data_IF_690607284710
#
_entry.id   IF_690607284710
#
_cell.length_a   1.000
_cell.length_b   1.000
_cell.length_c   1.000
_cell.angle_alpha   90.00
_cell.angle_beta   90.00
_cell.angle_gamma   90.00
#
_symmetry.space_group_name_H-M   'P 1'
#
loop_
_entity.id
_entity.type
_entity.pdbx_description
1 polymer ?
#
# COMPACT_ATOMS: atom_id res chain seq x y z
N UNK A 1 -23.95 35.89 54.93
CA UNK A 1 -23.66 34.78 56.05
C UNK A 1 -24.52 33.66 55.89
N UNK A 2 -24.48 32.30 54.96
CA UNK A 2 -23.15 31.86 55.08
C UNK A 2 -23.10 31.02 53.71
N UNK A 3 -21.75 30.69 53.15
CA UNK A 3 -21.34 29.66 52.15
C UNK A 3 -21.25 28.18 52.34
N UNK A 4 -21.25 27.85 51.83
CA UNK A 4 -20.79 25.80 52.56
C UNK A 4 -21.06 25.51 51.11
N UNK A 5 -20.68 24.58 50.36
CA UNK A 5 -18.87 24.56 50.42
C UNK A 5 -18.67 23.50 48.94
N UNK A 6 -17.73 23.55 48.96
CA UNK A 6 -16.06 22.82 47.79
C UNK A 6 -16.70 21.85 46.59
N UNK A 7 -15.41 22.13 45.25
CA UNK A 7 -14.78 21.20 44.68
C UNK A 7 -15.51 20.28 44.42
N UNK A 8 -15.39 19.96 43.18
CA UNK A 8 -14.94 19.27 42.08
C UNK A 8 -14.07 19.60 40.81
N UNK A 9 -13.25 20.20 40.47
CA UNK A 9 -11.67 19.23 40.00
C UNK A 9 -12.58 18.77 38.38
N UNK A 10 -12.11 19.27 37.46
CA UNK A 10 -11.39 18.99 36.35
C UNK A 10 -12.55 17.98 35.21
N UNK A 11 -12.12 18.49 33.97
CA UNK A 11 -12.56 17.66 33.15
C UNK A 11 -14.46 17.72 32.25
N UNK A 12 -14.06 19.35 31.27
CA UNK A 12 -14.51 18.36 29.95
C UNK A 12 -13.76 19.58 28.76
N UNK A 13 -12.95 19.85 28.63
CA UNK A 13 -12.17 19.77 27.12
C UNK A 13 -12.30 19.12 25.98
N UNK A 14 -12.71 18.38 26.23
CA UNK A 14 -12.98 17.25 25.08
C UNK A 14 -14.18 17.75 24.40
N UNK A 15 -13.83 17.23 22.79
CA UNK A 15 -14.57 17.69 21.56
C UNK A 15 -15.01 19.15 21.76
N UNK A 16 -13.86 20.03 20.89
CA UNK A 16 -13.75 20.34 19.98
C UNK A 16 -13.66 19.50 18.56
N UNK A 17 -15.32 18.79 18.15
CA UNK A 17 -15.55 17.99 17.33
C UNK A 17 -14.74 17.99 16.26
N UNK A 18 -13.48 17.08 15.75
CA UNK A 18 -13.13 16.62 14.55
C UNK A 18 -13.10 16.76 14.07
N UNK A 19 -14.27 16.88 13.48
CA UNK A 19 -15.72 16.69 12.09
C UNK A 19 -15.46 17.92 10.87
N UNK A 20 -14.38 18.45 10.84
CA UNK A 20 -13.68 19.57 10.24
C UNK A 20 -12.31 19.72 9.60
N UNK A 21 -11.92 19.10 9.82
CA UNK A 21 -10.82 18.49 9.69
C UNK A 21 -10.33 18.32 8.31
N UNK A 22 -9.56 18.32 7.49
CA UNK A 22 -9.47 18.16 6.24
C UNK A 22 -7.83 17.48 5.79
N UNK A 23 -7.53 16.70 5.32
CA UNK A 23 -6.25 16.23 4.74
C UNK A 23 -5.82 15.85 3.16
N UNK A 24 -4.78 15.81 3.13
CA UNK A 24 -4.17 15.72 1.55
C UNK A 24 -3.59 14.64 1.91
N UNK A 25 -3.69 13.16 1.45
CA UNK A 25 -2.12 12.23 2.14
C UNK A 25 -1.43 11.67 0.59
N UNK A 26 -0.27 11.54 0.87
CA UNK A 26 0.21 10.45 0.26
C UNK A 26 -0.06 9.49 0.52
N UNK A 27 -0.11 8.15 0.27
CA UNK A 27 -0.62 6.61 0.28
C UNK A 27 -0.22 5.86 -0.50
N UNK A 28 0.97 4.91 0.36
CA UNK A 28 1.75 3.72 -0.78
C UNK A 28 0.86 2.71 -0.36
N UNK A 29 0.60 1.76 -1.56
CA UNK A 29 -0.36 0.83 -1.56
C UNK A 29 0.43 0.00 -2.96
N UNK A 30 -0.12 -1.43 -2.59
CA UNK A 30 0.17 -2.28 -3.91
C UNK A 30 -0.83 -2.43 -4.86
N UNK A 31 -0.23 -2.57 -6.02
CA UNK A 31 -1.25 -2.32 -6.99
C UNK A 31 -0.57 -3.56 -8.09
N UNK A 32 -1.50 -4.20 -9.00
CA UNK A 32 -1.33 -5.33 -9.93
C UNK A 32 -0.24 -4.66 -11.00
N UNK A 33 -0.49 -3.26 -11.38
CA UNK A 33 0.73 -2.80 -11.86
C UNK A 33 2.70 -2.22 -11.86
N UNK A 34 2.36 -2.09 -10.26
CA UNK A 34 3.18 -1.58 -9.18
C UNK A 34 3.06 -1.70 -7.74
N UNK A 35 4.12 -2.34 -6.79
CA UNK A 35 3.66 -3.26 -5.71
C UNK A 35 4.44 -2.21 -4.91
N UNK A 36 4.33 -1.34 -5.00
CA UNK A 36 5.10 0.19 -4.08
C UNK A 36 4.50 1.53 -5.04
N UNK A 37 3.32 1.42 -4.84
CA UNK A 37 2.77 2.99 -5.59
C UNK A 37 2.02 3.83 -4.89
N UNK A 38 2.38 4.92 -5.07
CA UNK A 38 2.00 6.22 -4.46
C UNK A 38 0.68 6.73 -4.99
N UNK A 39 -0.16 6.99 -4.28
CA UNK A 39 -1.70 8.16 -4.38
C UNK A 39 -2.04 8.56 -3.23
N UNK A 40 -2.71 9.77 -4.21
CA UNK A 40 -2.92 11.52 -3.44
C UNK A 40 -4.66 10.64 -3.31
N UNK A 41 -4.94 11.10 -1.78
CA UNK A 41 -6.26 11.03 -0.81
C UNK A 41 -6.57 12.58 -0.61
N UNK A 42 -7.35 12.82 -1.10
CA UNK A 42 -8.63 14.16 -0.48
C UNK A 42 -9.42 13.35 0.74
N UNK A 43 -9.43 13.77 2.18
CA UNK A 43 -10.35 14.01 3.24
C UNK A 43 -10.89 14.75 3.69
N UNK A 44 -11.82 14.90 3.55
CA UNK A 44 -12.76 16.03 4.63
C UNK A 44 -13.76 16.16 4.81
N UNK A 45 -14.52 16.41 5.76
CA UNK A 45 -16.08 16.15 6.16
C UNK A 45 -17.10 15.10 6.33
N UNK A 46 -15.82 13.50 6.22
CA UNK A 46 -16.29 12.26 5.61
C UNK A 46 -16.24 12.00 4.53
N UNK A 47 -16.29 12.34 3.57
CA UNK A 47 -15.71 12.75 2.09
C UNK A 47 -13.82 12.41 1.78
N UNK A 48 -14.20 11.24 1.14
CA UNK A 48 -13.02 10.93 0.25
C UNK A 48 -12.66 11.00 -0.61
N UNK A 49 -11.78 11.46 -1.55
CA UNK A 49 -11.59 11.03 -2.69
C UNK A 49 -10.01 10.87 -3.24
N UNK A 50 -9.62 9.27 -4.08
CA UNK A 50 -7.91 8.80 -4.23
C UNK A 50 -7.71 9.48 -5.45
N UNK A 51 -6.85 9.87 -5.95
CA UNK A 51 -6.33 10.44 -6.86
C UNK A 51 -5.35 9.67 -7.14
N UNK A 52 -5.23 8.86 -8.43
CA UNK A 52 -4.10 7.68 -8.80
C UNK A 52 -3.80 7.83 -10.41
N UNK A 53 -2.55 8.31 -10.62
CA UNK A 53 -2.06 8.69 -11.55
C UNK A 53 -1.02 7.19 -12.30
N UNK A 54 -1.91 6.58 -13.01
CA UNK A 54 -1.72 5.26 -14.00
C UNK A 54 -1.55 5.49 -15.38
N UNK A 55 -0.49 5.09 -16.04
CA UNK A 55 -0.19 4.91 -17.47
C UNK A 55 -0.39 6.54 -18.25
N UNK A 56 -0.31 7.74 -17.28
CA UNK A 56 -0.54 9.25 -17.43
C UNK A 56 -2.03 9.73 -17.62
N UNK A 57 -2.66 8.49 -17.27
CA UNK A 57 -3.95 8.88 -16.74
C UNK A 57 -4.47 9.19 -15.79
N UNK A 58 -4.94 10.54 -14.67
CA UNK A 58 -5.43 10.27 -13.65
C UNK A 58 -6.76 9.93 -13.37
N UNK A 59 -7.08 9.13 -12.47
CA UNK A 59 -7.97 7.96 -11.99
C UNK A 59 -8.50 9.09 -10.52
N UNK A 60 -9.57 8.87 -10.62
CA UNK A 60 -10.76 9.17 -9.69
C UNK A 60 -11.31 7.94 -8.88
N UNK A 61 -11.42 8.07 -7.72
CA UNK A 61 -12.10 7.07 -6.98
C UNK A 61 -12.44 7.46 -5.46
N UNK A 62 -13.36 6.94 -4.99
CA UNK A 62 -14.26 7.48 -3.93
C UNK A 62 -14.37 6.22 -2.65
N UNK A 63 -13.89 5.11 -3.65
CA UNK A 63 -14.10 3.54 -3.06
C UNK A 63 -12.75 3.85 -1.92
N UNK A 64 -12.55 3.01 -0.92
CA UNK A 64 -11.46 2.90 -0.11
C UNK A 64 -10.27 2.03 -0.74
N UNK A 65 -9.35 2.23 -0.48
CA UNK A 65 -8.18 1.79 -0.92
C UNK A 65 -7.94 0.98 -0.58
N UNK A 66 -6.89 -0.22 -1.50
CA UNK A 66 -6.90 -1.48 -0.85
C UNK A 66 -6.05 -1.35 0.15
N UNK A 67 -5.27 -2.63 1.10
CA UNK A 67 -3.90 -2.28 2.16
C UNK A 67 -3.27 -1.01 1.94
N UNK A 68 -3.31 0.13 2.92
CA UNK A 68 -2.00 0.94 2.90
C UNK A 68 -0.91 0.56 3.68
N UNK A 69 0.21 0.82 3.08
CA UNK A 69 1.73 0.12 3.27
C UNK A 69 2.24 1.52 4.34
N UNK A 70 1.63 2.55 3.86
CA UNK A 70 2.52 3.67 4.52
C UNK A 70 1.52 5.29 3.69
N UNK A 71 1.79 6.26 4.52
CA UNK A 71 1.07 7.25 4.08
C UNK A 71 2.01 8.75 4.87
N UNK A 72 2.42 9.82 3.95
CA UNK A 72 2.48 11.15 4.59
C UNK A 72 1.07 11.78 4.22
N UNK A 73 0.42 12.63 5.57
CA UNK A 73 -0.43 13.52 5.28
C UNK A 73 -0.22 14.67 5.80
N UNK A 74 -0.78 15.80 5.24
CA UNK A 74 -0.53 17.11 5.80
C UNK A 74 -2.41 17.65 5.57
N UNK A 75 -2.44 18.59 6.85
CA UNK A 75 -3.55 19.38 7.31
C UNK A 75 -4.18 20.37 6.14
N UNK A 76 -5.60 19.85 5.80
CA UNK A 76 -5.71 21.56 5.08
C UNK A 76 -5.92 22.59 6.04
N UNK A 77 -5.32 23.63 5.56
CA UNK A 77 -5.63 25.01 6.60
C UNK A 77 -6.76 25.15 6.58
N UNK A 78 -7.64 25.09 8.00
CA UNK A 78 -8.64 25.55 8.17
C UNK A 78 -9.70 25.06 7.14
N UNK A 79 -9.88 23.77 7.10
CA UNK A 79 -10.67 23.06 5.80
C UNK A 79 -10.71 23.90 4.43
N UNK A 80 -10.11 25.08 3.96
CA UNK A 80 -9.97 25.49 2.95
C UNK A 80 -8.81 25.27 1.73
N UNK A 81 -8.93 25.31 0.56
CA UNK A 81 -10.20 25.11 0.11
C UNK A 81 -10.73 23.70 0.31
N UNK A 82 -12.26 23.52 -0.03
CA UNK A 82 -13.34 22.48 0.27
C UNK A 82 -12.50 21.34 -0.84
N UNK A 83 -12.57 20.07 -0.89
CA UNK A 83 -11.94 18.70 -1.38
C UNK A 83 -12.47 18.84 -2.99
N UNK A 84 -13.42 19.55 -3.26
CA UNK A 84 -13.95 19.81 -4.24
C UNK A 84 -13.27 20.61 -5.30
N UNK A 85 -12.74 21.54 -4.98
CA UNK A 85 -11.79 23.18 -5.46
C UNK A 85 -10.14 22.17 -5.17
N UNK A 86 -10.26 21.17 -4.33
CA UNK A 86 -8.71 20.89 -4.23
C UNK A 86 -8.60 19.87 -5.95
N UNK A 87 -9.49 18.99 -6.26
CA UNK A 87 -9.27 18.84 -7.57
C UNK A 87 -9.20 19.72 -9.16
N UNK A 88 -9.68 20.76 -8.57
CA UNK A 88 -9.61 21.92 -10.01
C UNK A 88 -8.05 22.11 -10.01
N UNK A 89 -7.22 22.73 -9.09
CA UNK A 89 -5.66 23.21 -8.70
C UNK A 89 -4.87 21.68 -8.70
N UNK A 90 -5.58 20.12 -8.99
CA UNK A 90 -4.63 19.26 -8.81
C UNK A 90 -3.54 19.38 -9.93
N UNK A 91 -2.12 19.51 -9.86
CA UNK A 91 -0.89 19.37 -10.73
C UNK A 91 -1.05 18.13 -11.52
N UNK A 92 -1.07 18.39 -12.82
CA UNK A 92 -0.94 17.43 -14.19
C UNK A 92 0.03 17.19 -14.90
N UNK A 93 0.70 15.56 -14.61
CA UNK A 93 2.31 15.80 -14.90
C UNK A 93 2.16 16.37 -16.75
N UNK A 94 3.09 17.21 -16.72
CA UNK A 94 3.26 17.29 -18.15
C UNK A 94 4.18 16.59 -18.35
N UNK A 95 4.05 15.94 -19.76
CA UNK A 95 5.02 15.46 -20.87
C UNK A 95 5.84 14.21 -21.17
N UNK A 96 5.52 13.39 -22.38
CA UNK A 96 6.17 11.89 -22.57
C UNK A 96 7.16 11.73 -21.70
N UNK A 97 7.55 10.40 -21.12
CA UNK A 97 7.85 9.84 -20.74
C UNK A 97 8.44 8.39 -20.41
N UNK A 98 9.72 7.89 -20.40
CA UNK A 98 9.69 6.41 -20.75
C UNK A 98 8.86 5.24 -19.96
N UNK A 99 7.96 4.98 -20.24
CA UNK A 99 6.89 4.02 -19.72
C UNK A 99 7.53 2.75 -18.74
N UNK A 100 8.52 2.64 -18.75
CA UNK A 100 8.93 1.42 -17.58
C UNK A 100 8.92 1.48 -16.27
N UNK A 101 9.11 2.69 -15.65
CA UNK A 101 8.90 3.10 -14.03
C UNK A 101 8.04 3.82 -13.52
N UNK A 102 7.02 3.26 -12.51
CA UNK A 102 6.42 4.31 -11.99
C UNK A 102 6.43 5.67 -11.31
N UNK A 103 6.36 6.91 -12.10
CA UNK A 103 6.61 7.91 -11.80
C UNK A 103 5.84 8.57 -10.38
N UNK A 104 5.36 7.72 -9.80
CA UNK A 104 4.29 8.34 -9.02
C UNK A 104 4.64 9.07 -7.70
N UNK A 105 6.13 8.97 -7.19
CA UNK A 105 6.91 9.72 -6.04
C UNK A 105 7.11 11.19 -6.59
N UNK A 106 7.18 11.17 -8.20
CA UNK A 106 7.66 12.94 -8.47
C UNK A 106 6.04 13.36 -8.83
N UNK A 107 5.26 12.78 -9.20
CA UNK A 107 3.66 13.10 -9.59
C UNK A 107 3.31 13.44 -8.42
N UNK A 108 3.59 12.48 -6.75
CA UNK A 108 2.99 13.23 -5.75
C UNK A 108 3.73 14.01 -5.10
N UNK A 109 5.20 14.42 -5.36
CA UNK A 109 5.96 15.94 -4.85
C UNK A 109 5.26 16.57 -5.50
N UNK A 110 4.61 16.89 -7.18
CA UNK A 110 4.52 17.74 -7.54
C UNK A 110 3.47 18.25 -7.22
N UNK A 111 2.12 17.38 -6.89
CA UNK A 111 1.21 17.68 -6.01
C UNK A 111 1.36 18.22 -4.74
N UNK A 112 1.67 17.41 -4.09
CA UNK A 112 1.93 18.49 -2.69
C UNK A 112 2.81 19.69 -2.40
N UNK A 113 3.90 19.69 -3.87
CA UNK A 113 4.16 20.71 -3.61
C UNK A 113 3.19 22.13 -3.75
N UNK A 114 2.38 21.73 -5.53
CA UNK A 114 1.24 23.05 -5.78
C UNK A 114 0.14 23.14 -4.64
N UNK A 115 0.04 22.48 -3.75
CA UNK A 115 -0.67 22.45 -2.63
C UNK A 115 -0.28 23.86 -1.81
N UNK A 116 0.98 23.29 -1.56
CA UNK A 116 1.88 24.26 -0.48
C UNK A 116 2.54 25.58 -1.02
N UNK A 117 2.27 25.78 -2.27
CA UNK A 117 2.72 26.96 -3.08
C UNK A 117 1.40 28.00 -3.29
N UNK A 118 0.15 27.16 -3.36
CA UNK A 118 -0.84 28.24 -2.99
C UNK A 118 -1.67 27.71 -1.10
N UNK A 119 -0.83 27.69 -0.40
CA UNK A 119 -0.47 27.84 0.88
C UNK A 119 -2.22 27.24 1.11
N UNK A 120 -2.50 26.10 1.07
CA UNK A 120 -3.70 25.24 1.15
C UNK A 120 -3.35 24.15 2.21
N UNK A 121 -2.08 23.77 2.52
CA UNK A 121 -1.98 23.00 3.21
C UNK A 121 -0.85 23.17 4.33
N UNK A 122 -0.80 22.68 5.86
CA UNK A 122 0.25 23.08 6.45
C UNK A 122 2.09 22.17 5.99
N UNK A 123 3.00 23.55 6.38
CA UNK A 123 4.36 23.50 5.80
C UNK A 123 4.94 21.49 5.82
N UNK A 124 4.74 21.56 6.96
CA UNK A 124 4.98 20.18 7.79
C UNK A 124 3.94 18.97 8.23
N UNK A 125 4.40 17.83 7.25
CA UNK A 125 3.77 16.84 7.35
C UNK A 125 2.72 16.46 9.22
N UNK A 126 1.52 15.94 9.15
CA UNK A 126 1.10 15.60 10.47
C UNK A 126 2.62 14.45 10.83
N UNK A 127 3.23 13.56 10.67
CA UNK A 127 3.82 13.19 11.54
C UNK A 127 5.98 13.74 10.86
N UNK A 128 5.91 15.34 10.81
CA UNK A 128 7.13 16.26 11.44
C UNK A 128 7.98 15.66 10.28
N UNK A 129 7.70 15.53 8.54
CA UNK A 129 8.53 15.56 7.24
C UNK A 129 8.22 17.00 6.69
N UNK A 130 9.53 17.45 6.67
CA UNK A 130 9.08 19.07 5.70
C UNK A 130 9.05 18.84 4.30
N UNK A 131 8.56 20.11 3.70
CA UNK A 131 8.24 19.25 2.18
C UNK A 131 9.67 19.31 1.44
N UNK A 132 10.82 20.08 2.42
CA UNK A 132 12.34 20.14 1.41
C UNK A 132 12.72 18.19 1.31
N UNK A 133 12.12 17.48 2.44
CA UNK A 133 12.59 15.91 2.77
C UNK A 133 11.64 15.11 2.00
N UNK A 134 10.67 15.45 1.60
CA UNK A 134 9.38 15.10 1.27
C UNK A 134 9.58 13.46 -0.08
N UNK A 135 10.68 14.18 -0.77
CA UNK A 135 10.93 13.72 -1.99
C UNK A 135 12.04 12.10 -1.55
N UNK A 136 12.77 12.55 -0.52
CA UNK A 136 13.67 11.62 0.12
C UNK A 136 12.91 10.16 1.01
N UNK A 137 11.73 10.91 1.95
CA UNK A 137 10.96 10.01 2.31
C UNK A 137 10.01 9.19 1.34
N UNK A 138 9.64 9.35 0.59
CA UNK A 138 8.55 8.82 -0.38
C UNK A 138 9.70 8.05 -0.99
N UNK A 139 10.89 8.31 -1.80
CA UNK A 139 11.79 7.30 -1.96
C UNK A 139 11.91 6.35 -1.00
N UNK A 140 12.37 6.28 0.17
CA UNK A 140 13.24 5.87 1.09
C UNK A 140 11.85 4.55 1.30
N UNK A 141 10.39 4.74 1.85
CA UNK A 141 9.25 4.44 1.93
C UNK A 141 8.57 3.19 0.50
N UNK A 142 9.40 3.83 -0.24
CA UNK A 142 8.61 3.26 -1.46
C UNK A 142 9.38 2.23 -1.58
N UNK A 143 11.08 2.16 -1.37
CA UNK A 143 11.61 1.53 -1.74
C UNK A 143 12.00 0.62 -0.64
N UNK A 144 11.85 0.31 1.06
CA UNK A 144 11.33 -0.27 1.60
C UNK A 144 10.69 -1.44 1.94
N UNK A 145 9.51 -0.82 0.99
CA UNK A 145 8.60 -1.55 0.89
C UNK A 145 8.92 -2.53 -0.04
N UNK A 146 8.84 -1.99 -1.59
CA UNK A 146 9.31 -3.19 -2.54
C UNK A 146 10.30 -4.16 -2.20
N UNK A 147 11.19 -3.65 -0.90
CA UNK A 147 12.66 -4.66 -0.88
C UNK A 147 11.42 -5.64 0.45
N UNK A 148 10.70 -5.20 0.96
CA UNK A 148 9.83 -6.29 2.06
C UNK A 148 8.71 -7.09 1.16
N UNK A 149 8.56 -6.70 -0.38
CA UNK A 149 7.76 -7.17 -0.65
C UNK A 149 8.70 -8.58 -1.49
N UNK A 150 9.67 -8.32 -1.94
CA UNK A 150 10.81 -9.25 -2.53
C UNK A 150 11.51 -10.39 -1.66
N UNK A 151 11.98 -9.99 -0.59
CA UNK A 151 11.98 -10.76 0.40
C UNK A 151 11.16 -11.97 0.98
N UNK A 152 9.71 -11.07 1.07
CA UNK A 152 8.26 -12.14 1.13
C UNK A 152 8.47 -13.14 0.31
N UNK A 153 8.70 -12.41 -0.70
CA UNK A 153 8.12 -13.85 -2.26
C UNK A 153 9.84 -14.60 -2.08
N UNK A 154 10.86 -14.43 -1.99
CA UNK A 154 11.87 -15.53 -1.57
C UNK A 154 11.68 -16.41 -0.35
N UNK A 155 11.65 -15.99 0.90
CA UNK A 155 11.04 -16.80 1.68
C UNK A 155 9.82 -17.85 1.35
N UNK A 156 8.94 -17.43 1.01
CA UNK A 156 7.71 -18.13 0.23
C UNK A 156 8.22 -19.08 -0.85
N UNK A 157 9.07 -18.99 -1.78
CA UNK A 157 9.33 -19.93 -2.77
C UNK A 157 10.85 -20.95 -2.07
N UNK A 158 11.51 -20.50 -0.95
CA UNK A 158 12.23 -21.20 -0.34
C UNK A 158 11.12 -22.35 0.17
N UNK A 159 10.24 -21.75 1.34
CA UNK A 159 9.17 -22.69 1.52
C UNK A 159 8.90 -23.80 0.71
N UNK A 160 8.32 -23.07 -0.43
CA UNK A 160 7.73 -24.20 -1.95
C UNK A 160 8.73 -25.77 -1.59
N UNK A 161 10.47 -24.98 -1.82
CA UNK A 161 11.21 -25.90 -2.13
C UNK A 161 11.32 -26.92 -0.97
N UNK A 162 11.50 -26.33 0.31
CA UNK A 162 11.80 -27.38 1.64
C UNK A 162 10.47 -28.62 1.73
N UNK A 163 9.38 -27.34 0.98
CA UNK A 163 8.24 -28.64 1.20
C UNK A 163 8.07 -30.06 0.06
N UNK A 164 8.90 -29.49 -0.78
CA UNK A 164 8.85 -30.96 -1.93
C UNK A 164 9.99 -31.51 -1.89
N UNK A 165 10.79 -31.16 -1.20
CA UNK A 165 12.35 -31.90 -1.16
C UNK A 165 12.16 -32.70 0.43
N UNK A 166 10.97 -32.46 0.99
CA UNK A 166 10.42 -33.30 2.07
C UNK A 166 9.67 -34.73 1.80
N UNK A 167 8.96 -34.50 0.39
CA UNK A 167 8.40 -35.64 -0.38
C UNK A 167 9.06 -37.08 -0.88
N UNK A 168 10.74 -36.82 -1.42
CA UNK A 168 11.22 -37.50 -2.12
C UNK A 168 12.02 -38.24 -0.91
N UNK A 169 11.85 -38.28 0.11
CA UNK A 169 12.75 -39.73 1.21
C UNK A 169 12.00 -40.55 1.51
N UNK A 170 10.93 -40.50 0.47
CA UNK A 170 10.43 -42.24 0.98
C UNK A 170 9.90 -43.35 0.15
N UNK A 171 10.45 -43.50 -1.10
CA UNK A 171 10.47 -44.57 -2.24
C UNK A 171 11.93 -44.99 -2.68
N UNK A 172 12.94 -46.04 -1.65
CA UNK A 172 13.04 -47.06 -2.29
C UNK A 172 13.77 -47.98 -1.29
N UNK A 173 13.58 -49.14 -1.41
CA UNK A 173 14.68 -50.19 -0.77
C UNK A 173 14.00 -51.01 0.46
N UNK A 174 13.65 -52.44 1.38
CA UNK A 174 13.73 -53.66 0.23
C UNK A 174 12.89 -54.95 1.13
N UNK A 175 12.78 -55.52 0.47
CA UNK A 175 12.52 -57.28 0.58
C UNK A 175 11.47 -57.78 0.98
N UNK A 176 11.53 -59.21 0.76
CA UNK A 176 10.89 -60.23 1.85
C UNK A 176 9.63 -60.73 0.98
N UNK A 177 8.92 -61.62 0.26
CA UNK A 177 9.35 -62.66 0.18
C UNK A 177 9.09 -63.79 -1.16
N UNK A 178 10.04 -64.65 -1.26
CA UNK A 178 9.73 -65.94 -2.06
C UNK A 178 8.41 -67.34 -2.13
N UNK A 179 8.51 -68.34 -2.77
CA UNK A 179 8.15 -68.13 -4.00
C UNK A 179 6.96 -69.39 -4.52
N UNK A 180 6.29 -69.74 -5.35
CA UNK A 180 5.38 -70.39 -5.69
C UNK A 180 5.54 -70.59 -6.67
N UNK A 181 6.34 -71.97 -7.24
CA UNK A 181 5.79 -73.11 -8.15
C UNK A 181 5.85 -72.67 -9.73
N UNK A 182 6.22 -73.44 -10.61
CA UNK A 182 6.04 -73.48 -12.58
C UNK A 182 5.08 -74.62 -12.62
N UNK A 183 4.67 -74.62 -13.59
CA UNK A 183 4.04 -75.03 -14.53
C UNK A 183 3.22 -74.55 -15.49
N UNK A 184 3.92 -74.51 -16.54
CA UNK A 184 4.07 -75.32 -17.81
C UNK A 184 2.58 -75.34 -18.87
N UNK A 185 2.41 -75.20 -19.53
CA UNK A 185 2.86 -74.84 -20.93
C UNK A 185 2.01 -74.22 -22.20
N UNK A 186 2.68 -74.20 -23.47
CA UNK A 186 2.02 -74.11 -24.74
C UNK A 186 1.65 -73.01 -24.98
N UNK A 187 2.48 -72.48 -26.38
CA UNK A 187 1.94 -72.11 -27.60
C UNK A 187 1.24 -70.84 -28.05
N UNK A 188 2.07 -69.91 -28.53
CA UNK A 188 2.17 -69.06 -29.70
C UNK A 188 0.82 -69.47 -30.71
N UNK A 189 0.79 -67.61 -31.32
CA UNK A 189 0.47 -67.53 -32.74
C UNK A 189 0.69 -65.76 -32.86
N UNK A 190 0.47 -65.43 -34.09
CA UNK A 190 0.55 -63.77 -34.27
C UNK A 190 -0.77 -63.17 -34.89
N UNK A 191 -0.80 -62.19 -34.72
CA UNK A 191 -1.92 -61.13 -35.37
C UNK A 191 -1.59 -59.91 -35.97
N UNK A 192 -1.19 -59.14 -36.60
CA UNK A 192 -1.17 -58.34 -37.33
C UNK A 192 -2.51 -57.31 -37.57
#
# INVERSE_FOLDING_TARGET
>A
MGTMYQDTVDQDTTLRSTMGEGFIEAKLISREYCLSHWVITFSQSGQCINADLSKDVIRYSRSPLPEVISFIGFRIKDAKPPINRLLEDLWLPFTERPSEFCDCVQWVWGVIYNYSGLDYIETVSTTGISRNDLVEELVRRQSNALNGIELGLALSELACIENDGSQEIRSNDRSGSHPGANHGDTEINDGK
#
